data_IF_945698136005
#
_entry.id   IF_945698136005
#
_cell.length_a   1.000
_cell.length_b   1.000
_cell.length_c   1.000
_cell.angle_alpha   90.00
_cell.angle_beta   90.00
_cell.angle_gamma   90.00
#
_symmetry.space_group_name_H-M   'P 1'
#
loop_
_entity.id
_entity.type
_entity.pdbx_description
1 polymer ?
#
# COMPACT_ATOMS: atom_id res chain seq x y z
N UNK A 1 7.87 -18.45 -6.01
CA UNK A 1 9.25 -18.49 -5.16
C UNK A 1 8.96 -16.68 -4.61
N UNK A 2 9.41 -16.67 -3.96
CA UNK A 2 9.98 -15.23 -2.96
C UNK A 2 10.75 -14.61 -4.01
N UNK A 3 10.02 -13.48 -4.15
CA UNK A 3 11.64 -12.45 -5.03
C UNK A 3 11.78 -11.22 -3.90
N UNK A 4 13.26 -10.72 -4.43
CA UNK A 4 13.71 -9.59 -3.30
C UNK A 4 12.78 -8.48 -3.24
N UNK A 5 11.89 -8.00 -3.69
CA UNK A 5 11.10 -7.22 -3.72
C UNK A 5 10.20 -7.56 -2.63
N UNK A 6 9.93 -8.83 -2.33
CA UNK A 6 8.80 -9.04 -1.37
C UNK A 6 9.08 -8.98 0.00
N UNK A 7 10.47 -9.26 -0.20
CA UNK A 7 11.50 -9.70 1.42
C UNK A 7 11.87 -7.93 1.71
N UNK A 8 13.22 -7.55 1.11
CA UNK A 8 13.34 -6.33 1.10
C UNK A 8 13.44 -5.57 -0.28
N UNK A 9 12.06 -5.02 -0.26
CA UNK A 9 11.76 -3.85 -0.99
C UNK A 9 12.62 -2.79 -0.53
N UNK A 10 12.89 -1.77 -1.87
CA UNK A 10 13.26 -0.43 -1.37
C UNK A 10 12.39 0.61 -1.57
N UNK A 11 11.31 -0.06 -1.57
CA UNK A 11 10.39 1.05 -1.88
C UNK A 11 8.59 0.57 -1.60
N UNK A 12 7.78 0.94 -1.07
CA UNK A 12 6.60 0.31 -0.42
C UNK A 12 5.20 1.57 -0.35
N UNK A 13 4.13 1.23 -1.23
CA UNK A 13 3.13 1.99 -1.26
C UNK A 13 2.06 1.64 -1.04
N UNK A 14 1.30 2.24 0.04
CA UNK A 14 0.18 1.70 0.88
C UNK A 14 -1.17 2.38 -0.09
N UNK A 15 -1.87 1.00 -0.61
CA UNK A 15 -3.00 1.64 -1.37
C UNK A 15 -4.12 1.35 -0.52
N UNK A 16 -5.08 2.57 -0.23
CA UNK A 16 -5.68 2.45 0.82
C UNK A 16 -4.86 3.60 2.29
N UNK A 17 -3.87 3.90 2.30
CA UNK A 17 -3.18 4.38 3.36
C UNK A 17 -4.02 5.83 4.02
N UNK A 18 -3.89 5.37 5.54
CA UNK A 18 -4.92 5.63 6.08
C UNK A 18 -4.22 6.99 7.58
N UNK A 19 -4.61 7.78 7.85
CA UNK A 19 -4.63 8.54 8.84
C UNK A 19 -4.97 8.12 9.94
N UNK A 20 -5.59 7.31 9.74
CA UNK A 20 -7.05 6.71 11.20
C UNK A 20 -6.24 5.52 11.19
N UNK A 21 -5.46 4.99 12.41
CA UNK A 21 -4.44 3.88 12.47
C UNK A 21 -5.36 2.87 13.11
N UNK A 22 -6.44 3.05 13.11
CA UNK A 22 -7.77 2.20 13.25
C UNK A 22 -7.93 1.15 12.03
N UNK A 23 -7.50 1.64 11.10
CA UNK A 23 -8.14 1.14 9.50
C UNK A 23 -6.68 0.16 8.96
N UNK A 24 -7.02 -0.61 8.44
CA UNK A 24 -5.90 -1.43 8.32
C UNK A 24 -4.51 -1.13 7.47
N UNK A 25 -4.93 0.21 6.54
CA UNK A 25 -3.79 0.97 5.70
C UNK A 25 -3.10 1.55 6.78
N UNK A 26 -3.85 2.40 7.78
CA UNK A 26 -3.37 3.10 8.53
C UNK A 26 -2.20 2.19 9.77
N UNK A 27 -2.77 1.31 10.55
CA UNK A 27 -2.10 0.49 11.07
C UNK A 27 -0.44 -0.28 10.21
N UNK A 28 -0.82 -0.61 9.24
CA UNK A 28 0.25 -1.08 8.38
C UNK A 28 1.07 0.11 8.53
N UNK A 29 0.74 1.56 8.34
CA UNK A 29 1.81 2.66 7.58
C UNK A 29 2.30 2.56 9.00
N UNK A 30 1.39 2.55 10.33
CA UNK A 30 2.21 2.99 11.31
C UNK A 30 3.26 1.98 11.96
N UNK A 31 3.14 0.74 11.39
CA UNK A 31 3.62 -0.22 11.92
C UNK A 31 5.07 -0.18 11.10
N UNK A 32 5.33 0.74 9.85
CA UNK A 32 6.69 0.75 9.01
C UNK A 32 7.47 1.43 9.93
N UNK A 33 6.54 2.76 10.25
CA UNK A 33 7.45 3.63 10.37
C UNK A 33 7.49 3.51 12.07
N UNK A 34 7.26 2.35 12.90
CA UNK A 34 6.88 2.07 14.02
C UNK A 34 8.83 1.47 13.92
N UNK A 35 8.74 0.28 13.12
CA UNK A 35 9.90 -0.44 12.79
C UNK A 35 11.08 0.05 11.81
N UNK A 36 11.05 1.40 11.89
CA UNK A 36 12.35 2.21 11.43
C UNK A 36 12.16 1.53 9.70
N UNK A 37 11.36 1.43 8.84
CA UNK A 37 11.27 0.88 7.64
C UNK A 37 12.49 1.80 6.42
N UNK A 38 13.51 1.45 6.19
CA UNK A 38 14.76 2.42 5.79
C UNK A 38 14.60 2.18 4.24
N UNK A 39 13.48 1.91 3.78
CA UNK A 39 13.40 2.95 2.06
C UNK A 39 12.13 3.78 1.75
N UNK A 40 12.07 3.83 0.76
CA UNK A 40 10.71 5.16 0.58
C UNK A 40 9.51 4.40 0.92
N UNK A 41 8.50 5.34 2.03
CA UNK A 41 6.76 4.53 1.97
C UNK A 41 6.03 5.72 1.34
N UNK A 42 5.13 5.50 0.42
CA UNK A 42 4.14 6.32 -0.15
C UNK A 42 2.80 5.47 0.04
N UNK A 43 1.57 6.88 -0.01
CA UNK A 43 0.33 6.12 0.08
C UNK A 43 -0.41 6.27 -0.77
N UNK A 44 -1.52 5.99 -1.48
CA UNK A 44 -2.31 6.43 -2.16
C UNK A 44 -3.79 6.70 -1.21
N UNK A 45 -4.21 8.09 -1.21
CA UNK A 45 -5.61 8.04 -0.96
C UNK A 45 -6.31 9.15 -1.62
N UNK A 46 -7.26 9.23 -2.27
CA UNK A 46 -8.11 10.61 -2.98
C UNK A 46 -8.13 11.63 -1.92
N UNK A 47 -8.47 11.31 -0.79
CA UNK A 47 -8.67 12.42 0.27
C UNK A 47 -7.21 13.06 0.77
N UNK A 48 -6.29 12.17 0.86
CA UNK A 48 -5.01 12.84 1.76
C UNK A 48 -4.05 13.56 0.84
N UNK A 49 -3.03 14.41 1.34
CA UNK A 49 -2.18 14.82 0.77
C UNK A 49 -0.56 14.28 1.36
N UNK A 50 -1.17 13.85 2.50
CA UNK A 50 -0.33 13.67 3.18
C UNK A 50 -0.48 12.31 4.54
N UNK A 51 -0.42 11.52 4.93
CA UNK A 51 -0.39 10.26 5.21
C UNK A 51 0.13 10.46 6.77
N UNK A 52 0.31 10.23 7.81
CA UNK A 52 1.01 9.86 8.98
C UNK A 52 2.36 10.46 8.64
N UNK A 53 2.84 11.37 7.97
CA UNK A 53 3.76 12.33 7.75
C UNK A 53 4.79 11.97 6.11
N UNK A 54 4.02 10.33 5.44
CA UNK A 54 4.73 10.04 4.20
C UNK A 54 3.92 10.75 3.07
N UNK A 55 4.49 11.11 2.11
CA UNK A 55 3.81 11.39 1.12
C UNK A 55 2.40 10.50 0.13
N UNK A 56 1.10 11.29 0.39
CA UNK A 56 0.48 10.65 -0.48
C UNK A 56 -0.31 11.29 -1.51
N UNK A 57 -0.88 10.44 -2.69
CA UNK A 57 -1.32 10.54 -3.55
C UNK A 57 -2.60 10.21 -4.18
N UNK A 58 -3.28 11.47 -4.80
CA UNK A 58 -4.93 10.77 -5.06
C UNK A 58 -4.96 9.57 -5.90
N UNK A 59 -4.13 9.14 -6.37
CA UNK A 59 -4.71 7.74 -7.37
C UNK A 59 -2.88 7.53 -7.98
N UNK A 60 -3.20 6.15 -8.60
CA UNK A 60 -1.67 5.74 -9.05
C UNK A 60 -1.32 6.71 -10.15
N UNK A 61 -1.57 7.22 -10.78
CA UNK A 61 -0.99 7.89 -11.71
C UNK A 61 0.22 8.31 -11.64
N UNK A 62 0.19 9.52 -10.39
CA UNK A 62 0.98 10.03 -10.08
C UNK A 62 2.06 9.31 -9.12
N UNK A 63 1.96 8.48 -8.81
CA UNK A 63 2.62 7.73 -7.70
C UNK A 63 4.33 7.22 -8.74
N UNK A 64 5.46 7.52 -7.83
CA UNK A 64 6.82 7.12 -8.37
C UNK A 64 6.87 5.74 -8.35
N UNK A 65 7.66 5.41 -9.58
CA UNK A 65 7.62 3.68 -9.39
C UNK A 65 7.51 3.07 -7.91
N UNK A 66 7.19 2.20 -7.44
CA UNK A 66 7.29 1.30 -6.19
C UNK A 66 7.46 -0.19 -6.27
N UNK A 67 8.41 -0.84 -5.83
CA UNK A 67 8.98 -2.48 -5.79
C UNK A 67 7.64 -2.89 -5.41
N UNK A 68 7.10 -3.26 -3.98
CA UNK A 68 6.17 -3.78 -3.16
C UNK A 68 5.03 -2.48 -2.86
N UNK A 69 3.79 -3.65 -3.25
CA UNK A 69 2.37 -2.88 -3.12
C UNK A 69 1.53 -3.31 -2.09
N UNK A 70 0.81 -2.57 -0.66
CA UNK A 70 0.33 -3.67 0.29
C UNK A 70 -1.08 -2.77 -0.05
N UNK A 71 -1.96 -3.57 -0.47
CA UNK A 71 -3.45 -3.00 -1.00
C UNK A 71 -4.12 -3.36 0.17
N UNK A 72 -4.90 -2.42 0.79
CA UNK A 72 -5.29 -2.23 2.04
C UNK A 72 -6.82 -1.60 1.57
N UNK A 73 -7.73 -2.70 0.48
CA UNK A 73 -8.93 -1.74 -0.16
C UNK A 73 -9.42 -2.78 -0.20
N UNK A 74 -10.80 -2.61 -0.49
CA UNK A 74 -12.20 -3.65 -0.84
C UNK A 74 -11.52 -5.06 -1.60
N UNK A 75 -11.48 -6.53 -1.46
CA UNK A 75 -10.94 -7.29 -2.47
C UNK A 75 -11.01 -7.33 -3.69
N UNK A 76 -13.20 -6.24 -4.42
CA UNK A 76 -13.17 -6.45 -5.47
C UNK A 76 -12.27 -5.24 -6.25
N UNK A 77 -11.77 -4.38 -5.46
CA UNK A 77 -10.86 -3.54 -6.46
C UNK A 77 -9.51 -3.55 -6.48
N UNK A 78 -8.84 -4.90 -6.02
CA UNK A 78 -7.33 -5.01 -6.03
C UNK A 78 -7.25 -5.74 -7.57
N UNK A 79 -8.04 -6.43 -8.62
CA UNK A 79 -7.37 -6.73 -9.86
C UNK A 79 -6.90 -5.80 -10.17
N UNK A 80 -7.67 -5.06 -10.83
CA UNK A 80 -7.48 -3.88 -11.55
C UNK A 80 -6.38 -2.53 -11.07
N UNK A 81 -6.39 -2.84 -9.85
CA UNK A 81 -4.99 -1.52 -9.08
C UNK A 81 -3.63 -2.78 -9.22
N UNK A 82 -3.74 -3.59 -8.98
CA UNK A 82 -2.54 -4.82 -8.87
C UNK A 82 -2.26 -4.47 -10.70
N UNK A 83 -2.84 -4.87 -11.47
CA UNK A 83 -3.12 -4.80 -13.17
C UNK A 83 -2.02 -3.35 -13.72
N UNK A 84 -2.78 -2.20 -13.00
CA UNK A 84 -2.32 -1.10 -13.30
C UNK A 84 -0.78 -0.90 -12.64
N UNK A 85 -0.60 -1.03 -11.24
CA UNK A 85 1.06 -1.12 -10.75
C UNK A 85 2.04 -1.68 -11.50
N UNK A 86 1.38 -3.31 -11.61
CA UNK A 86 2.63 -3.41 -12.38
C UNK A 86 2.74 -3.20 -13.83
N UNK A 87 2.35 -2.53 -14.45
CA UNK A 87 2.19 -2.28 -15.83
C UNK A 87 2.61 -1.07 -15.90
N UNK A 88 2.44 0.02 -15.34
CA UNK A 88 2.88 1.81 -14.88
C UNK A 88 4.14 2.16 -13.97
N UNK A 89 3.79 1.24 -12.95
CA UNK A 89 4.62 1.46 -11.91
C UNK A 89 5.53 0.43 -11.59
N UNK A 90 5.44 -0.42 -12.48
CA UNK A 90 6.99 -1.83 -12.38
C UNK A 90 7.17 -2.44 -11.10
N UNK A 91 6.09 -2.14 -10.38
CA UNK A 91 5.39 -2.70 -9.01
C UNK A 91 6.35 -4.39 -9.22
N UNK A 92 6.71 -5.07 -8.53
CA UNK A 92 6.96 -6.34 -8.49
C UNK A 92 6.72 -7.45 -7.37
N UNK A 93 5.82 -6.73 -6.55
CA UNK A 93 5.58 -7.97 -5.46
C UNK A 93 3.81 -6.92 -4.78
N UNK A 94 3.10 -7.79 -4.42
CA UNK A 94 1.76 -7.16 -3.83
C UNK A 94 1.48 -7.89 -2.42
N UNK A 95 1.14 -7.06 -1.46
CA UNK A 95 0.33 -7.83 -0.33
C UNK A 95 -0.86 -6.94 -0.22
N UNK A 96 -1.70 -8.33 -0.56
CA UNK A 96 -3.51 -8.03 -0.59
C UNK A 96 -3.65 -8.10 1.08
N UNK A 97 -4.34 -6.99 2.17
CA UNK A 97 -5.12 -7.25 2.95
C UNK A 97 -6.38 -7.00 2.90
N UNK A 98 -6.94 -7.83 2.86
CA UNK A 98 -8.91 -7.42 2.17
C UNK A 98 -9.16 -6.67 3.62
N UNK A 99 -9.35 -5.80 3.70
CA UNK A 99 -9.84 -4.89 4.54
C UNK A 99 -11.37 -5.30 5.10
N UNK A 100 -12.65 -5.92 4.56
CA UNK A 100 -13.47 -6.02 5.11
C UNK A 100 -13.78 -7.46 4.86
N UNK A 101 -12.87 -8.39 5.16
CA UNK A 101 -12.39 -9.79 4.87
C UNK A 101 -13.23 -10.65 5.56
N UNK A 102 -11.98 -10.21 6.92
CA UNK A 102 -12.72 -10.89 8.55
C UNK A 102 -13.86 -10.73 9.01
N UNK A 103 -14.27 -9.46 9.05
CA UNK A 103 -15.63 -8.75 9.91
C UNK A 103 -16.32 -9.19 9.58
N UNK A 104 -16.46 -9.68 7.85
CA UNK A 104 -18.10 -10.25 7.77
C UNK A 104 -18.55 -11.32 7.98
N UNK A 105 -17.39 -12.58 7.91
CA UNK A 105 -17.77 -13.85 8.60
C UNK A 105 -18.18 -14.16 9.76
N UNK A 106 -18.41 -12.92 10.22
CA UNK A 106 -19.10 -13.06 12.33
C UNK A 106 -19.81 -12.50 12.40
#
# INVERSE_FOLDING_TARGET
MINRELIAPESIVIIGGSNNTQKPGGKIIRNLLEGKFPGKLYAVNPKETEVQGIPCFPDITSLPNTELAILAVPAAACPSIVEELASTRNTKAFIIISAGFGEETH
#
